data_IF_278816314893
#
_entry.id   IF_278816314893
#
_cell.length_a   1.000
_cell.length_b   1.000
_cell.length_c   1.000
_cell.angle_alpha   90.00
_cell.angle_beta   90.00
_cell.angle_gamma   90.00
#
_symmetry.space_group_name_H-M   'P 1'
#
loop_
_entity.id
_entity.type
_entity.pdbx_description
1 polymer ?
#
# COMPACT_ATOMS: atom_id res chain seq x y z
N UNK A 1 1.49 6.91 0.25
CA UNK A 1 0.98 5.49 0.53
C UNK A 1 2.28 5.02 0.73
N UNK A 2 1.98 3.72 1.87
CA UNK A 2 3.15 3.09 2.66
C UNK A 2 2.54 1.36 2.14
N UNK A 3 3.47 0.64 2.21
CA UNK A 3 3.30 -0.86 1.66
C UNK A 3 3.86 -1.40 3.18
N UNK A 4 2.91 -2.38 3.69
CA UNK A 4 3.81 -2.88 4.52
C UNK A 4 4.31 -4.18 4.26
N UNK A 5 5.20 -5.05 4.09
CA UNK A 5 5.35 -6.09 3.40
C UNK A 5 6.21 -7.41 4.42
N UNK A 6 6.29 -8.83 3.61
CA UNK A 6 7.42 -9.77 4.53
C UNK A 6 8.32 -10.55 3.49
N UNK A 7 9.32 -10.34 3.84
CA UNK A 7 9.76 -10.99 2.78
C UNK A 7 9.52 -12.48 2.41
N UNK A 8 9.56 -13.03 1.05
CA UNK A 8 9.13 -14.54 1.10
C UNK A 8 7.67 -14.30 0.55
N UNK A 9 6.84 -13.44 1.02
CA UNK A 9 5.26 -12.89 0.55
C UNK A 9 4.90 -13.04 -1.06
N UNK A 10 4.12 -14.09 -1.40
CA UNK A 10 3.86 -14.12 -2.81
C UNK A 10 2.83 -12.47 -3.64
N UNK A 11 1.80 -12.19 -2.25
CA UNK A 11 0.75 -11.88 -2.72
C UNK A 11 1.87 -10.17 -2.45
N UNK A 12 2.80 -10.00 -1.62
CA UNK A 12 3.51 -8.60 -1.98
C UNK A 12 4.45 -7.97 -2.93
N UNK A 13 5.11 -9.21 -3.43
CA UNK A 13 5.56 -9.36 -4.64
C UNK A 13 4.83 -9.06 -5.80
N UNK A 14 3.42 -9.77 -5.46
CA UNK A 14 2.84 -9.58 -7.29
C UNK A 14 1.98 -7.86 -6.62
N UNK A 15 1.81 -7.21 -5.86
CA UNK A 15 1.26 -6.32 -5.65
C UNK A 15 2.72 -4.86 -6.11
N UNK A 16 3.93 -5.15 -5.55
CA UNK A 16 4.84 -4.14 -6.02
C UNK A 16 5.12 -4.09 -7.08
N UNK A 17 4.84 -5.74 -8.16
CA UNK A 17 4.82 -5.41 -9.37
C UNK A 17 4.02 -4.72 -10.54
N UNK A 18 3.05 -4.75 -9.57
CA UNK A 18 1.90 -4.30 -10.43
C UNK A 18 1.46 -3.04 -10.27
N UNK A 19 1.92 -1.88 -8.93
CA UNK A 19 2.30 -1.26 -8.19
C UNK A 19 3.35 -0.48 -9.44
N UNK A 20 4.18 -0.64 -9.94
CA UNK A 20 5.35 -0.07 -10.85
C UNK A 20 4.94 0.10 -11.57
N UNK A 21 4.15 -0.87 -12.31
CA UNK A 21 3.37 -0.73 -13.67
C UNK A 21 2.57 0.79 -14.09
N UNK A 22 1.94 1.11 -12.67
CA UNK A 22 0.79 1.71 -12.24
C UNK A 22 1.65 3.64 -11.99
N UNK A 23 2.30 2.85 -11.49
CA UNK A 23 3.15 4.38 -10.47
C UNK A 23 3.01 5.63 -11.62
N UNK A 24 3.06 4.74 -12.65
CA UNK A 24 4.05 6.34 -14.00
C UNK A 24 2.60 7.47 -13.96
N UNK A 25 1.20 6.74 -13.50
CA UNK A 25 0.15 7.13 -13.80
C UNK A 25 -0.33 8.50 -12.63
N UNK A 26 0.49 7.82 -11.89
CA UNK A 26 0.62 8.75 -9.80
C UNK A 26 1.66 9.32 -9.56
N UNK A 27 2.18 10.03 -10.28
CA UNK A 27 3.50 10.72 -9.93
C UNK A 27 3.14 11.76 -8.74
N UNK A 28 2.00 11.74 -8.26
CA UNK A 28 1.87 12.53 -6.83
C UNK A 28 2.02 11.85 -5.51
N UNK A 29 1.91 10.11 -5.84
CA UNK A 29 1.81 9.36 -5.18
C UNK A 29 3.06 9.09 -4.31
N UNK A 30 3.41 9.60 -3.15
CA UNK A 30 4.91 9.12 -2.37
C UNK A 30 4.67 8.08 -2.38
N UNK A 31 5.54 6.94 -2.87
CA UNK A 31 5.32 5.94 -1.91
C UNK A 31 6.47 4.85 -1.34
N UNK A 32 6.53 4.37 -0.05
CA UNK A 32 7.05 3.62 0.54
C UNK A 32 6.84 1.91 0.76
N UNK A 33 8.28 1.28 0.47
CA UNK A 33 7.62 -0.21 1.08
C UNK A 33 8.56 -0.62 2.40
N UNK A 34 7.95 -0.63 3.32
CA UNK A 34 8.43 -0.49 4.87
C UNK A 34 8.57 -2.32 5.20
N UNK A 35 9.47 -2.68 5.65
CA UNK A 35 9.56 -4.53 6.27
C UNK A 35 8.98 -4.12 7.37
N UNK A 36 7.99 -5.23 7.44
CA UNK A 36 7.22 -5.54 8.55
C UNK A 36 8.06 -6.15 9.87
N UNK A 37 9.38 -6.63 9.44
CA UNK A 37 10.53 -6.86 10.20
C UNK A 37 11.38 -5.91 10.83
N UNK A 38 11.11 -4.41 10.33
CA UNK A 38 11.83 -3.46 10.90
C UNK A 38 10.79 -2.81 12.04
N UNK A 39 11.53 -2.12 12.93
CA UNK A 39 10.96 -1.86 13.85
C UNK A 39 9.71 -0.61 13.58
N UNK A 40 9.76 -0.20 12.43
CA UNK A 40 8.35 1.33 11.93
C UNK A 40 7.68 0.45 11.38
N UNK A 41 7.67 -0.88 10.52
CA UNK A 41 7.03 -2.37 10.11
C UNK A 41 5.83 -2.47 11.45
N UNK A 42 6.92 -2.97 12.62
CA UNK A 42 6.09 -3.42 13.69
C UNK A 42 5.08 -2.37 14.42
N UNK A 43 5.47 -1.02 13.97
CA UNK A 43 4.74 -0.25 14.74
C UNK A 43 3.26 0.16 13.66
N UNK A 44 3.71 0.18 12.55
CA UNK A 44 2.91 0.39 11.35
C UNK A 44 1.56 -0.76 11.59
N UNK A 45 2.36 -2.31 12.16
CA UNK A 45 1.57 -3.43 12.14
C UNK A 45 0.16 -2.77 13.05
N UNK A 46 1.38 -2.80 14.12
CA UNK A 46 0.42 -2.28 15.38
C UNK A 46 -0.56 -1.51 15.87
N UNK A 47 -0.05 0.00 15.34
CA UNK A 47 -1.09 0.96 15.05
C UNK A 47 -2.33 0.78 14.07
N UNK A 48 -2.16 0.11 13.05
CA UNK A 48 -3.31 -0.13 11.46
C UNK A 48 -3.91 -1.49 12.08
N UNK A 49 -3.44 -2.42 12.33
CA UNK A 49 -3.90 -3.78 12.98
C UNK A 49 -3.90 -4.66 11.32
N UNK A 50 -2.53 -4.55 11.09
CA UNK A 50 -2.40 -4.98 9.71
C UNK A 50 -2.58 -6.48 10.21
N UNK A 51 -3.08 -7.28 9.94
CA UNK A 51 -3.27 -8.76 10.28
C UNK A 51 -2.73 -10.07 9.23
N UNK A 52 -2.70 -9.26 7.89
CA UNK A 52 -2.44 -9.90 6.25
C UNK A 52 -0.88 -8.74 5.42
N UNK A 53 -0.47 -9.79 5.15
CA UNK A 53 0.57 -9.06 4.05
C UNK A 53 0.00 -8.54 2.45
N UNK A 54 0.53 -8.02 1.91
CA UNK A 54 0.96 -6.72 2.24
C UNK A 54 -0.41 -5.85 3.29
N UNK A 55 0.23 -5.20 3.88
CA UNK A 55 -0.94 -4.33 3.92
C UNK A 55 -0.80 -2.69 3.44
N UNK A 56 -1.75 -1.59 3.12
CA UNK A 56 -1.60 -0.86 2.71
C UNK A 56 -2.39 0.30 2.98
N UNK A 57 -1.20 1.17 3.75
CA UNK A 57 -2.08 2.91 3.78
C UNK A 57 -1.42 3.73 3.07
N UNK A 58 -2.54 4.81 2.85
CA UNK A 58 -3.12 5.88 1.89
C UNK A 58 -3.64 6.57 2.78
N UNK A 59 -2.76 8.14 3.31
CA UNK A 59 -3.09 9.36 4.02
C UNK A 59 -3.21 8.90 5.15
N UNK A 60 -2.57 8.37 5.75
CA UNK A 60 -2.89 7.23 7.29
C UNK A 60 -4.01 6.69 7.88
N UNK A 61 -4.44 6.15 7.01
CA UNK A 61 -5.82 5.54 6.66
C UNK A 61 -5.02 3.99 6.19
N UNK A 62 -5.67 2.38 6.68
CA UNK A 62 -5.35 1.33 6.34
C UNK A 62 -5.84 1.36 5.21
N UNK A 63 -5.97 1.16 4.12
CA UNK A 63 -6.95 0.88 2.79
C UNK A 63 -7.24 -0.47 2.27
N UNK A 64 -6.20 -1.48 2.55
CA UNK A 64 -6.12 -2.86 2.96
C UNK A 64 -4.92 -3.95 2.73
N UNK A 65 -6.06 -5.31 3.21
CA UNK A 65 -4.48 -6.12 3.68
C UNK A 65 -4.44 -7.52 2.60
N UNK A 66 -3.27 -8.13 2.30
CA UNK A 66 -3.40 -9.23 1.99
C UNK A 66 -3.48 -8.97 0.50
N UNK A 67 -4.37 -10.13 -0.53
CA UNK A 67 -4.84 -9.81 -2.04
C UNK A 67 -5.61 -8.79 -1.94
N UNK A 68 -4.74 -7.44 -2.59
CA UNK A 68 -5.51 -6.22 -3.04
C UNK A 68 -5.52 -6.20 -3.99
N UNK A 69 -7.09 -5.41 -3.99
CA UNK A 69 -7.25 -5.39 -5.22
C UNK A 69 -6.80 -3.94 -6.09
N UNK A 70 -6.28 -4.06 -7.45
CA UNK A 70 -5.67 -2.78 -7.89
C UNK A 70 -6.79 -2.03 -8.63
N UNK A 71 -7.91 -2.81 -9.14
CA UNK A 71 -8.81 -1.56 -9.34
C UNK A 71 -9.60 -0.32 -8.46
N UNK A 72 -9.43 -1.22 -7.34
CA UNK A 72 -10.14 -0.33 -5.96
C UNK A 72 -9.19 1.01 -6.07
N UNK A 73 -8.09 0.52 -5.58
CA UNK A 73 -6.51 0.64 -5.08
C UNK A 73 -6.59 2.08 -6.42
N UNK A 74 -6.88 1.93 -7.61
CA UNK A 74 -6.75 2.87 -8.42
C UNK A 74 -7.71 3.96 -8.60
N UNK A 75 -8.87 3.27 -8.20
CA UNK A 75 -10.21 4.24 -8.18
C UNK A 75 -10.09 5.39 -6.97
N UNK A 76 -9.62 4.51 -5.77
CA UNK A 76 -9.38 5.70 -4.79
C UNK A 76 -7.87 6.49 -5.16
N UNK A 77 -6.92 6.23 -5.62
CA UNK A 77 -6.38 7.16 -5.74
C UNK A 77 -6.68 8.10 -6.52
N UNK A 78 -7.36 8.10 -7.78
CA UNK A 78 -7.64 8.88 -8.68
C UNK A 78 -8.94 9.87 -7.89
N UNK A 79 -9.90 9.37 -7.19
CA UNK A 79 -10.34 10.35 -6.05
C UNK A 79 -9.54 11.15 -5.38
N UNK A 80 -8.31 11.15 -4.66
CA UNK A 80 -7.69 11.78 -4.04
C UNK A 80 -6.52 12.48 -4.64
N UNK A 81 -6.44 12.08 -6.32
CA UNK A 81 -5.76 13.24 -6.86
C UNK A 81 -6.35 13.85 -8.12
N UNK A 82 -7.78 14.07 -7.83
CA UNK A 82 -8.49 15.05 -8.66
C UNK A 82 -9.18 15.81 -7.13
N UNK A 83 -9.09 17.18 -7.30
CA UNK A 83 -9.48 18.00 -6.64
C UNK A 83 -11.41 18.10 -6.12
N UNK A 84 -11.66 17.37 -5.16
CA UNK A 84 -13.31 17.80 -4.90
C UNK A 84 -14.03 19.05 -5.53
N UNK A 85 -14.92 18.83 -6.14
CA UNK A 85 -15.53 20.37 -6.14
C UNK A 85 -15.78 20.53 -5.14
#
# INVERSE_FOLDING_TARGET
MISVSVPGCVECKRFEERWEALRKDFPAVDYKNISALSPEGQELISHYGIMMSPGIIIDDELFGVGGINMETLTARLKELSSPQP
#
